data_IF_443338436275
#
_entry.id   IF_443338436275
#
_cell.length_a   1.000
_cell.length_b   1.000
_cell.length_c   1.000
_cell.angle_alpha   90.00
_cell.angle_beta   90.00
_cell.angle_gamma   90.00
#
_symmetry.space_group_name_H-M   'P 1'
#
loop_
_entity.id
_entity.type
_entity.pdbx_description
1 polymer ?
#
# COMPACT_ATOMS: atom_id res chain seq x y z
N UNK A 1 -10.03 17.91 19.92
CA UNK A 1 -11.06 18.32 20.75
C UNK A 1 -11.91 17.20 20.91
N UNK A 2 -12.32 16.84 22.34
CA UNK A 2 -13.42 16.05 22.48
C UNK A 2 -14.43 16.93 23.37
N UNK A 3 -16.01 17.12 22.39
CA UNK A 3 -16.69 17.29 23.31
C UNK A 3 -17.79 16.36 23.23
N UNK A 4 -17.88 15.87 25.05
CA UNK A 4 -19.29 15.00 25.62
C UNK A 4 -18.82 13.51 25.24
N UNK A 5 -17.30 13.30 25.45
CA UNK A 5 -16.68 11.74 24.94
C UNK A 5 -16.83 10.91 23.62
N UNK A 6 -17.50 11.75 23.29
CA UNK A 6 -17.88 11.19 21.60
C UNK A 6 -17.08 11.30 20.43
N UNK A 7 -16.14 10.52 19.53
CA UNK A 7 -15.45 10.62 19.10
C UNK A 7 -16.68 10.69 17.38
N UNK A 8 -15.98 12.03 17.05
CA UNK A 8 -16.76 12.54 16.19
C UNK A 8 -15.83 11.90 14.52
N UNK A 9 -16.51 11.12 14.12
CA UNK A 9 -15.76 9.93 12.81
C UNK A 9 -16.51 11.13 11.67
N UNK A 10 -15.17 11.54 11.34
CA UNK A 10 -14.88 11.89 9.81
C UNK A 10 -14.76 11.32 9.01
N UNK A 11 -15.54 10.21 7.47
CA UNK A 11 -15.43 10.23 6.68
C UNK A 11 -14.13 10.99 5.83
N UNK A 12 -12.80 10.39 5.37
CA UNK A 12 -11.56 11.40 4.77
C UNK A 12 -11.51 10.96 3.41
N UNK A 13 -12.04 9.33 2.90
CA UNK A 13 -12.31 8.93 1.76
C UNK A 13 -12.65 7.99 1.48
N UNK A 14 -13.43 7.77 0.39
CA UNK A 14 -13.98 6.03 -0.38
C UNK A 14 -12.72 5.67 -1.26
N UNK A 15 -12.29 4.53 -0.26
CA UNK A 15 -11.22 3.44 -0.99
C UNK A 15 -11.76 2.95 -1.88
N UNK A 16 -13.17 1.85 -2.16
CA UNK A 16 -13.07 1.53 -3.43
C UNK A 16 -14.65 1.45 -3.39
N UNK A 17 -15.00 0.90 -4.93
CA UNK A 17 -16.53 1.08 -5.85
C UNK A 17 -17.32 0.01 -4.73
N UNK A 18 -16.31 -1.51 -5.59
CA UNK A 18 -17.13 -2.44 -5.27
C UNK A 18 -16.04 -3.35 -3.97
N UNK A 19 -16.63 -3.83 -3.45
CA UNK A 19 -15.21 -4.86 -2.75
C UNK A 19 -15.16 -5.87 -2.70
N UNK A 20 -15.82 -6.46 -3.62
CA UNK A 20 -15.92 -7.77 -4.61
C UNK A 20 -14.33 -8.25 -5.02
N UNK A 21 -14.16 -6.96 -5.47
CA UNK A 21 -12.72 -6.65 -6.31
C UNK A 21 -11.59 -6.80 -5.09
N UNK A 22 -11.79 -6.58 -3.73
CA UNK A 22 -10.84 -6.65 -3.15
C UNK A 22 -10.58 -7.66 -2.86
N UNK A 23 -8.57 -7.78 -2.88
CA UNK A 23 -8.20 -8.91 -2.57
C UNK A 23 -7.21 -8.88 -1.29
N UNK A 24 -6.67 -7.57 -1.06
CA UNK A 24 -5.75 -7.44 0.32
C UNK A 24 -5.76 -6.20 0.59
N UNK A 25 -5.65 -5.83 1.99
CA UNK A 25 -5.15 -4.91 2.51
C UNK A 25 -4.12 -4.88 3.21
N UNK A 26 -3.50 -4.00 3.47
CA UNK A 26 -2.08 -3.49 4.62
C UNK A 26 -1.61 -2.53 4.91
N UNK A 27 -1.28 -2.17 6.31
CA UNK A 27 -1.81 -0.93 7.24
C UNK A 27 0.01 -0.98 7.57
N UNK A 28 0.46 0.48 7.88
CA UNK A 28 1.63 0.75 8.44
C UNK A 28 1.82 1.86 8.82
N UNK A 29 1.93 1.79 10.19
CA UNK A 29 2.54 3.61 10.59
C UNK A 29 4.33 3.97 10.09
N UNK A 30 4.16 4.65 9.04
CA UNK A 30 6.13 5.22 9.11
C UNK A 30 5.94 6.49 8.96
N UNK A 31 6.80 6.78 10.08
CA UNK A 31 7.48 8.45 9.54
C UNK A 31 6.21 9.20 10.53
N UNK A 32 5.36 8.78 11.86
CA UNK A 32 3.99 9.51 11.77
C UNK A 32 2.85 9.38 10.74
N UNK A 33 3.20 8.89 10.04
CA UNK A 33 1.88 8.77 8.50
C UNK A 33 1.25 7.76 8.77
N UNK A 34 0.22 7.26 8.44
CA UNK A 34 -0.49 6.19 8.60
C UNK A 34 -0.71 5.83 7.04
N UNK A 35 0.03 4.61 6.44
CA UNK A 35 0.11 3.87 4.87
C UNK A 35 -0.67 3.22 4.67
N UNK A 36 -1.75 3.17 4.15
CA UNK A 36 -2.92 2.04 3.62
C UNK A 36 -2.67 1.69 2.24
N UNK A 37 -2.51 0.29 2.01
CA UNK A 37 -2.37 -0.16 0.38
C UNK A 37 -3.45 -1.42 0.29
N UNK A 38 -4.01 -0.76 -0.78
CA UNK A 38 -4.86 -1.61 -0.98
C UNK A 38 -4.83 -2.77 -2.19
N UNK A 39 -5.50 -3.56 -2.46
CA UNK A 39 -5.37 -4.54 -3.88
C UNK A 39 -6.43 -4.81 -4.19
N UNK A 40 -6.63 -3.96 -5.70
CA UNK A 40 -8.01 -4.50 -5.85
C UNK A 40 -7.57 -5.31 -7.38
N UNK A 41 -8.35 -6.84 -7.70
CA UNK A 41 -8.33 -7.48 -8.81
C UNK A 41 -9.20 -6.40 -9.92
N UNK A 42 -8.55 -6.79 -11.39
CA UNK A 42 -8.77 -5.72 -12.10
C UNK A 42 -10.76 -6.70 -12.69
N UNK A 43 -11.96 -6.11 -12.58
CA UNK A 43 -13.11 -6.67 -13.59
C UNK A 43 -12.64 -6.69 -14.69
N UNK A 44 -11.79 -6.05 -15.58
CA UNK A 44 -12.14 -6.48 -16.67
C UNK A 44 -10.64 -7.45 -17.39
N UNK A 45 -9.69 -7.68 -17.00
CA UNK A 45 -8.64 -8.56 -17.40
C UNK A 45 -8.13 -9.21 -16.00
N UNK A 46 -8.65 -10.57 -16.21
CA UNK A 46 -7.90 -11.27 -15.29
C UNK A 46 -6.99 -11.72 -15.13
N UNK A 47 -6.30 -11.89 -13.37
CA UNK A 47 -5.31 -11.73 -13.30
C UNK A 47 -4.09 -10.19 -13.05
N UNK A 48 -4.82 -9.12 -13.18
CA UNK A 48 -4.37 -7.68 -13.33
C UNK A 48 -4.72 -7.00 -11.47
N UNK A 49 -4.14 -6.33 -11.45
CA UNK A 49 -4.13 -6.39 -10.03
C UNK A 49 -3.76 -4.61 -10.21
N UNK A 50 -4.15 -3.88 -9.43
CA UNK A 50 -4.13 -2.39 -9.47
C UNK A 50 -4.00 -2.38 -7.39
N UNK A 51 -2.78 -1.67 -6.84
CA UNK A 51 -2.62 -1.01 -5.73
C UNK A 51 -2.73 -0.21 -5.84
N UNK A 52 -3.40 0.35 -4.41
CA UNK A 52 -3.68 1.78 -4.63
C UNK A 52 -2.87 2.06 -2.91
N UNK A 53 -2.11 3.05 -2.73
CA UNK A 53 -1.57 2.88 -1.68
C UNK A 53 -2.16 4.49 -1.15
N UNK A 54 -2.52 5.00 0.10
CA UNK A 54 -3.13 6.15 0.63
C UNK A 54 -2.14 6.05 1.87
N UNK A 55 -1.28 7.61 1.94
CA UNK A 55 -0.38 7.91 2.58
C UNK A 55 -1.29 9.14 3.20
N UNK A 56 -1.75 9.04 4.79
CA UNK A 56 -2.29 9.86 5.72
C UNK A 56 -1.85 10.82 6.60
N UNK A 57 -1.38 12.23 6.60
CA UNK A 57 -0.33 12.54 8.02
C UNK A 57 -1.95 12.72 8.68
N UNK A 58 -1.68 12.47 9.93
CA UNK A 58 -2.50 12.82 11.30
C UNK A 58 -2.61 14.57 11.32
N UNK A 59 -1.44 15.00 11.60
CA UNK A 59 -0.97 16.37 11.67
C UNK A 59 -1.31 17.40 10.93
N UNK A 60 -1.95 17.41 9.73
CA UNK A 60 -2.73 18.07 8.89
C UNK A 60 -4.07 17.23 8.29
N UNK A 61 -4.48 16.22 8.36
CA UNK A 61 -5.43 15.47 7.89
C UNK A 61 -5.67 15.10 6.55
N UNK A 62 -4.12 15.22 5.94
CA UNK A 62 -3.96 15.23 4.52
C UNK A 62 -3.93 13.63 3.87
N UNK A 63 -4.78 13.26 2.81
CA UNK A 63 -4.19 12.16 2.17
C UNK A 63 -3.69 12.75 0.63
N UNK A 64 -3.08 11.43 0.74
CA UNK A 64 -2.23 11.47 -0.40
C UNK A 64 -2.60 10.14 -0.86
N UNK A 65 -3.00 10.25 -1.69
CA UNK A 65 -3.72 8.28 -3.29
C UNK A 65 -2.35 8.66 -4.58
N UNK A 66 -1.78 6.94 -4.24
CA UNK A 66 -1.24 6.93 -5.56
C UNK A 66 -1.64 5.35 -5.98
N UNK A 67 -1.88 5.31 -7.69
CA UNK A 67 -2.44 3.95 -8.14
C UNK A 67 -0.99 3.62 -9.07
N UNK A 68 -0.89 2.26 -8.55
CA UNK A 68 -0.07 1.53 -8.94
C UNK A 68 -0.99 -0.05 -9.78
N UNK A 69 -0.92 0.33 -11.61
CA UNK A 69 -1.74 -0.26 -12.58
C UNK A 69 -0.96 -1.72 -13.36
N UNK A 70 -1.70 -2.01 -13.47
CA UNK A 70 -1.25 -3.61 -14.32
C UNK A 70 -0.24 -3.97 -13.95
N UNK A 71 -0.30 -4.66 -12.34
CA UNK A 71 0.24 -5.27 -11.70
C UNK A 71 -0.68 -6.86 -11.95
N UNK A 72 0.72 -7.74 -12.53
CA UNK A 72 0.70 -9.16 -12.44
C UNK A 72 1.27 -10.34 -11.28
N UNK A 73 -0.18 -10.96 -11.25
CA UNK A 73 0.55 -11.86 -9.97
C UNK A 73 1.29 -13.38 -10.36
N UNK A 74 2.17 -13.11 -9.66
CA UNK A 74 3.03 -14.20 -10.07
C UNK A 74 3.31 -15.53 -8.89
N UNK A 75 3.76 -16.76 -8.93
CA UNK A 75 2.72 -17.83 -8.52
C UNK A 75 2.92 -17.42 -6.92
N UNK A 76 3.92 -16.24 -6.08
CA UNK A 76 3.90 -16.28 -4.64
C UNK A 76 3.23 -15.00 -4.14
N UNK A 77 2.72 -13.49 -5.11
CA UNK A 77 2.43 -13.24 -4.67
C UNK A 77 1.92 -12.09 -5.71
N UNK A 78 1.33 -10.81 -5.12
CA UNK A 78 0.79 -9.36 -6.38
C UNK A 78 2.11 -8.86 -6.66
N UNK A 79 2.61 -8.18 -4.92
CA UNK A 79 3.80 -7.10 -4.80
C UNK A 79 4.75 -7.87 -3.48
N UNK A 80 5.62 -7.09 -3.77
CA UNK A 80 6.58 -7.20 -2.57
C UNK A 80 6.42 -5.75 -2.26
N UNK A 81 6.55 -5.77 -0.55
CA UNK A 81 6.93 -4.47 -0.17
C UNK A 81 8.00 -4.59 0.56
N UNK A 82 9.05 -4.02 1.17
CA UNK A 82 10.00 -3.77 1.79
C UNK A 82 10.01 -2.59 2.69
N UNK A 83 10.45 -2.69 3.81
CA UNK A 83 10.47 -1.02 4.51
C UNK A 83 11.95 -1.35 5.09
N UNK A 84 12.97 -0.66 4.98
CA UNK A 84 14.30 -0.94 5.14
C UNK A 84 14.72 -0.17 6.44
N UNK A 85 15.86 -0.72 7.08
CA UNK A 85 16.16 0.00 8.23
C UNK A 85 15.93 1.72 8.66
N UNK A 86 15.87 2.27 7.57
CA UNK A 86 16.18 3.65 7.23
C UNK A 86 14.33 4.16 6.94
N UNK A 87 13.50 3.42 7.04
CA UNK A 87 11.98 3.72 7.01
C UNK A 87 11.54 3.55 5.45
N UNK A 88 12.41 3.56 4.51
CA UNK A 88 12.20 3.71 3.46
C UNK A 88 10.63 2.46 2.76
N UNK A 89 10.11 2.74 2.40
CA UNK A 89 9.04 2.05 1.31
C UNK A 89 10.03 1.57 -0.14
N UNK A 90 10.05 0.16 -0.07
CA UNK A 90 10.71 -0.35 -1.56
C UNK A 90 9.26 -1.02 -1.91
N UNK A 91 8.34 -0.74 -3.56
CA UNK A 91 7.64 -1.14 -3.75
C UNK A 91 7.98 -1.99 -4.92
N UNK A 92 7.79 -3.36 -5.32
CA UNK A 92 8.63 -4.45 -6.37
C UNK A 92 6.81 -5.23 -6.78
N UNK A 93 7.09 -5.20 -8.09
CA UNK A 93 5.99 -5.69 -8.54
C UNK A 93 6.42 -6.30 -10.06
N UNK A 94 5.44 -7.41 -10.52
CA UNK A 94 5.72 -7.56 -11.87
C UNK A 94 4.27 -6.89 -12.72
N UNK A 95 5.05 -6.60 -14.21
CA UNK A 95 3.89 -6.10 -15.17
C UNK A 95 4.15 -6.80 -16.37
N UNK A 96 3.52 -6.83 -17.18
CA UNK A 96 3.52 -6.92 -19.23
C UNK A 96 3.76 -5.59 -19.34
N UNK A 97 4.40 -5.48 -20.52
CA UNK A 97 4.73 -4.62 -21.60
C UNK A 97 3.55 -4.98 -22.71
N UNK A 98 2.85 -3.59 -23.51
CA UNK A 98 1.46 -3.91 -24.31
C UNK A 98 1.72 -5.18 -25.63
N UNK A 99 2.90 -5.54 -25.77
CA UNK A 99 3.60 -6.07 -27.05
C UNK A 99 3.95 -7.42 -26.99
N UNK A 100 4.54 -8.20 -25.65
CA UNK A 100 5.28 -8.93 -25.64
C UNK A 100 5.00 -9.90 -23.94
N UNK A 101 4.70 -11.11 -23.76
CA UNK A 101 4.09 -12.15 -22.92
C UNK A 101 5.47 -11.81 -22.09
N UNK A 102 6.70 -11.02 -22.11
CA UNK A 102 7.75 -10.87 -20.96
C UNK A 102 7.22 -9.92 -20.16
N UNK A 103 7.41 -11.14 -18.53
CA UNK A 103 6.93 -10.01 -17.33
C UNK A 103 8.06 -9.75 -16.74
N UNK A 104 8.05 -8.00 -17.02
CA UNK A 104 9.08 -7.23 -16.24
C UNK A 104 8.82 -6.80 -15.15
N UNK A 105 9.67 -7.24 -13.78
CA UNK A 105 9.53 -6.77 -12.59
C UNK A 105 10.00 -5.40 -12.22
N UNK A 106 9.30 -4.36 -11.97
CA UNK A 106 9.67 -2.81 -11.74
C UNK A 106 9.54 -3.18 -10.11
N UNK A 107 10.47 -2.13 -9.51
CA UNK A 107 10.95 -1.50 -8.31
C UNK A 107 10.49 0.28 -8.01
N UNK A 108 9.63 0.21 -7.23
CA UNK A 108 9.50 1.86 -6.81
C UNK A 108 10.52 2.00 -5.17
N UNK A 109 10.51 3.31 -5.40
CA UNK A 109 10.71 3.82 -3.85
C UNK A 109 9.86 5.05 -3.71
N UNK A 110 9.13 4.63 -2.31
CA UNK A 110 8.84 6.07 -1.87
C UNK A 110 9.39 7.25 -1.33
N UNK A 111 8.94 8.50 -2.02
CA UNK A 111 9.34 9.78 -1.89
C UNK A 111 8.65 10.12 -0.36
N UNK A 112 9.45 10.51 0.37
CA UNK A 112 8.55 11.19 1.86
C UNK A 112 8.45 12.45 1.38
N UNK A 113 9.53 13.29 0.67
CA UNK A 113 9.70 14.56 0.61
C UNK A 113 8.73 15.30 -0.11
N UNK A 114 8.25 14.51 -1.05
CA UNK A 114 6.94 14.61 -2.07
C UNK A 114 5.25 14.26 -2.20
N UNK A 115 5.82 12.92 -1.50
CA UNK A 115 4.65 12.02 -1.19
C UNK A 115 4.53 10.80 -2.33
N UNK A 116 5.74 10.84 -3.48
CA UNK A 116 5.41 10.02 -4.68
C UNK A 116 6.46 8.69 -4.59
N UNK A 117 5.74 7.94 -5.33
CA UNK A 117 6.96 6.92 -5.88
C UNK A 117 7.61 6.95 -6.70
N UNK A 118 8.51 6.51 -7.07
CA UNK A 118 9.87 7.24 -8.11
C UNK A 118 10.45 5.54 -8.26
N UNK A 119 10.14 5.31 -9.60
CA UNK A 119 11.03 4.49 -10.29
C UNK A 119 12.87 4.27 -10.18
N UNK A 120 13.39 2.72 -9.52
CA UNK A 120 14.52 2.93 -9.30
C UNK A 120 15.82 3.11 -11.11
N UNK A 121 14.73 2.63 -11.78
CA UNK A 121 15.44 3.08 -13.43
C UNK A 121 16.64 4.03 -12.83
N UNK A 122 16.55 5.25 -12.42
CA UNK A 122 18.20 6.08 -12.38
C UNK A 122 18.91 6.13 -11.33
N UNK A 123 19.10 5.21 -10.33
CA UNK A 123 19.45 5.01 -9.23
C UNK A 123 20.29 3.94 -8.78
N UNK A 124 19.94 2.69 -9.12
CA UNK A 124 20.78 1.44 -8.29
C UNK A 124 20.46 -0.22 -9.39
N UNK A 125 22.26 -0.12 -9.60
CA UNK A 125 22.31 -1.42 -10.21
C UNK A 125 22.63 -2.17 -8.67
N UNK A 126 21.90 -3.21 -9.50
CA UNK A 126 21.68 -4.80 -8.68
C UNK A 126 22.71 -4.87 -6.91
N UNK A 127 21.10 -4.29 -6.11
CA UNK A 127 22.02 -4.51 -4.56
C UNK A 127 20.89 -6.08 -4.33
N UNK A 128 22.32 -6.74 -4.33
CA UNK A 128 21.20 -8.56 -3.70
C UNK A 128 21.22 -8.61 -2.75
N UNK A 129 20.79 -7.69 -1.50
CA UNK A 129 20.61 -7.97 -0.23
C UNK A 129 19.90 -7.31 0.36
N UNK A 130 18.53 -7.21 0.49
CA UNK A 130 17.58 -7.10 1.42
C UNK A 130 17.68 -7.91 2.17
N UNK A 131 18.06 -7.58 3.62
CA UNK A 131 17.98 -8.29 5.08
C UNK A 131 16.48 -8.91 5.60
N UNK A 132 16.31 -9.50 5.55
CA UNK A 132 15.36 -10.24 6.14
C UNK A 132 14.92 -9.51 7.40
N UNK A 133 14.08 -8.31 7.62
CA UNK A 133 13.70 -7.86 8.61
C UNK A 133 12.51 -8.25 9.37
N UNK A 134 12.71 -8.90 10.20
CA UNK A 134 11.70 -9.27 11.54
C UNK A 134 11.19 -8.09 12.03
N UNK A 135 9.67 -8.23 11.58
CA UNK A 135 9.06 -7.17 12.23
C UNK A 135 9.06 -7.38 14.08
N UNK A 136 9.83 -6.45 14.23
CA UNK A 136 9.17 -6.41 16.01
C UNK A 136 8.31 -5.31 16.31
N UNK A 137 7.00 -5.73 15.55
CA UNK A 137 5.69 -4.82 15.58
C UNK A 137 4.83 -5.04 16.40
N UNK A 138 5.22 -4.54 17.70
CA UNK A 138 4.04 -4.26 18.81
C UNK A 138 2.59 -3.53 18.69
N UNK A 139 2.04 -3.57 16.91
CA UNK A 139 1.07 -3.02 16.85
C UNK A 139 0.13 -3.56 15.75
N UNK A 140 0.76 -5.03 15.17
CA UNK A 140 0.18 -5.98 14.86
C UNK A 140 -1.11 -5.82 15.58
N UNK A 141 -1.10 -6.66 17.07
CA UNK A 141 -2.15 -7.03 17.81
C UNK A 141 -3.46 -5.47 18.12
N UNK A 142 -2.58 -4.39 18.33
CA UNK A 142 -3.96 -3.87 18.61
C UNK A 142 -4.90 -2.89 17.53
N UNK A 143 -3.76 -2.67 16.46
CA UNK A 143 -4.65 -2.08 15.36
C UNK A 143 -5.73 -3.11 14.28
N UNK A 144 -5.27 -4.91 14.65
CA UNK A 144 -6.40 -5.59 14.21
C UNK A 144 -7.89 -5.46 15.45
N UNK A 145 -7.87 -5.34 16.25
CA UNK A 145 -9.01 -5.49 17.50
C UNK A 145 -9.94 -3.83 16.83
N UNK A 146 -9.44 -2.87 16.72
CA UNK A 146 -10.21 -1.63 15.85
C UNK A 146 -10.55 -1.50 15.27
N UNK A 147 -9.86 -2.15 13.62
CA UNK A 147 -10.05 -2.41 12.44
C UNK A 147 -11.84 -3.51 12.13
N UNK A 148 -11.57 -3.85 13.00
CA UNK A 148 -12.87 -5.06 13.40
C UNK A 148 -14.08 -4.58 13.80
N UNK A 149 -13.87 -3.32 14.35
CA UNK A 149 -15.40 -2.32 14.57
C UNK A 149 -15.48 -1.33 13.76
N UNK A 150 -15.43 -1.76 12.40
CA UNK A 150 -16.24 -1.46 11.16
C UNK A 150 -17.32 -2.64 11.09
N UNK A 151 -18.70 -1.59 11.64
CA UNK A 151 -19.67 -2.01 11.25
C UNK A 151 -19.94 -1.78 9.99
N UNK A 152 -20.66 -3.20 9.26
CA UNK A 152 -20.82 -3.13 7.68
C UNK A 152 -22.81 -2.67 8.04
N UNK A 153 -22.94 -2.04 7.38
CA UNK A 153 -24.62 -1.50 7.44
C UNK A 153 -24.62 -2.47 6.09
N UNK A 154 -25.83 -3.40 6.60
CA UNK A 154 -26.73 -4.03 5.64
C UNK A 154 -27.48 -3.17 5.11
#
# INVERSE_FOLDING_TARGET
>A
MYKDGNVRRRSLCKVCNNTNNLKNMRLFIIQNNLNVFLVEESAIKNNRYRVSHYNFSPSNYHLHKYHINNIVKNDKCIYRLNIDHMSNMIFTYDTTTNNKSEINTKTLIFNYSNKKWIPTHSLLRNSTSFSNFKSTSTIKDDIFEYCYSINYKN
#
